data_IF_966305753363
#
_entry.id   IF_966305753363
#
_cell.length_a   1.000
_cell.length_b   1.000
_cell.length_c   1.000
_cell.angle_alpha   90.00
_cell.angle_beta   90.00
_cell.angle_gamma   90.00
#
_symmetry.space_group_name_H-M   'P 1'
#
loop_
_entity.id
_entity.type
_entity.pdbx_description
1 polymer ?
#
# COMPACT_ATOMS: atom_id res chain seq x y z
N UNK A 1 -10.28 -10.03 -9.45
CA UNK A 1 -11.13 -8.48 -10.21
C UNK A 1 -10.59 -7.07 -9.62
N UNK A 2 -10.93 -6.09 -9.84
CA UNK A 2 -10.81 -5.13 -8.86
C UNK A 2 -11.12 -5.00 -7.48
N UNK A 3 -10.77 -4.07 -6.44
CA UNK A 3 -11.42 -3.89 -5.07
C UNK A 3 -11.17 -2.56 -4.75
N UNK A 4 -12.40 -1.74 -4.55
CA UNK A 4 -12.19 -0.35 -3.85
C UNK A 4 -12.72 -0.32 -2.64
N UNK A 5 -12.03 0.50 -1.87
CA UNK A 5 -12.54 0.68 -0.43
C UNK A 5 -12.48 2.00 -0.29
N UNK A 6 -14.03 2.92 -0.31
CA UNK A 6 -14.10 3.85 0.30
C UNK A 6 -14.33 4.19 1.75
N UNK A 7 -15.05 3.52 2.71
CA UNK A 7 -15.17 3.60 3.77
C UNK A 7 -14.57 2.58 4.74
N UNK A 8 -14.50 2.64 5.89
CA UNK A 8 -13.57 2.15 7.27
C UNK A 8 -13.51 0.73 6.45
N UNK A 9 -12.43 -0.24 6.75
CA UNK A 9 -12.22 -1.70 6.86
C UNK A 9 -11.08 -1.89 7.69
N UNK A 10 -11.78 -2.91 8.79
CA UNK A 10 -10.88 -3.29 9.84
C UNK A 10 -10.43 -4.92 9.32
N UNK A 11 -9.57 -5.91 9.05
CA UNK A 11 -9.47 -7.35 8.95
C UNK A 11 -8.39 -7.35 8.10
N UNK A 12 -7.77 -8.88 7.25
CA UNK A 12 -7.21 -8.78 6.27
C UNK A 12 -7.66 -8.83 5.27
N UNK A 13 -7.04 -8.19 4.11
CA UNK A 13 -7.55 -8.41 2.76
C UNK A 13 -6.61 -9.27 1.93
N UNK A 14 -7.38 -9.99 1.15
CA UNK A 14 -6.54 -11.02 0.18
C UNK A 14 -6.70 -11.23 -1.32
N UNK A 15 -6.16 -10.14 -2.06
CA UNK A 15 -6.82 -10.49 -3.75
C UNK A 15 -6.06 -10.68 -4.38
N UNK A 16 -6.33 -11.35 -5.26
CA UNK A 16 -4.94 -11.81 -6.82
C UNK A 16 -5.08 -10.40 -7.34
N UNK A 17 -6.05 -9.38 -7.58
CA UNK A 17 -6.29 -8.47 -8.18
C UNK A 17 -5.69 -7.15 -7.62
N UNK A 18 -6.28 -5.98 -7.86
CA UNK A 18 -5.92 -4.47 -7.99
C UNK A 18 -6.56 -4.08 -6.77
N UNK A 19 -6.14 -3.10 -6.28
CA UNK A 19 -6.71 -3.33 -4.41
C UNK A 19 -6.44 -1.32 -4.71
N UNK A 20 -8.07 -1.05 -4.55
CA UNK A 20 -7.34 0.84 -4.66
C UNK A 20 -8.72 1.19 -3.12
N UNK A 21 -7.79 2.03 -2.65
CA UNK A 21 -8.26 3.01 -1.06
C UNK A 21 -8.61 3.99 -1.67
N UNK A 22 -9.50 4.62 -1.75
CA UNK A 22 -10.04 5.86 -1.98
C UNK A 22 -9.62 7.07 -1.15
N UNK A 23 -10.17 8.35 -1.14
CA UNK A 23 -9.22 9.46 -0.30
C UNK A 23 -10.48 9.24 0.90
N UNK A 24 -11.35 8.61 1.11
CA UNK A 24 -12.01 8.62 2.47
C UNK A 24 -12.21 7.28 2.84
N UNK A 25 -11.04 6.10 2.50
CA UNK A 25 -11.47 5.17 2.62
C UNK A 25 -9.99 4.94 3.98
N UNK A 26 -10.57 3.42 4.86
CA UNK A 26 -9.22 3.81 5.87
C UNK A 26 -9.09 2.37 5.91
N UNK A 27 -8.27 1.64 5.92
CA UNK A 27 -8.25 0.30 6.14
C UNK A 27 -6.88 -0.26 7.57
N UNK A 28 -7.36 -0.83 8.12
CA UNK A 28 -6.43 -1.16 9.37
C UNK A 28 -6.95 -3.21 9.55
N UNK A 29 -4.86 -3.40 9.18
CA UNK A 29 -4.90 -4.73 8.98
C UNK A 29 -3.87 -5.09 7.81
N UNK A 30 -3.61 -6.47 7.82
CA UNK A 30 -3.23 -6.87 6.16
C UNK A 30 -3.80 -6.78 5.02
N UNK A 31 -2.88 -6.75 4.53
CA UNK A 31 -3.10 -6.58 2.99
C UNK A 31 -2.43 -7.33 2.30
N UNK A 32 -3.36 -7.88 1.36
CA UNK A 32 -2.02 -9.03 0.02
C UNK A 32 -2.93 -8.77 -1.48
N UNK A 33 -2.02 -8.57 -1.75
CA UNK A 33 -2.77 -7.91 -3.04
C UNK A 33 -1.19 -7.92 -3.87
N UNK A 34 -1.79 -8.33 -5.36
CA UNK A 34 -0.83 -7.80 -6.82
C UNK A 34 -0.26 -6.72 -6.67
N UNK A 35 -1.81 -5.54 -7.07
CA UNK A 35 -1.10 -3.91 -7.27
C UNK A 35 -1.96 -3.33 -6.05
N UNK A 36 -1.53 -1.51 -5.82
CA UNK A 36 -2.29 -1.77 -4.73
C UNK A 36 -2.01 0.06 -4.88
N UNK A 37 -3.35 0.89 -4.98
CA UNK A 37 -2.90 2.04 -4.75
C UNK A 37 -3.92 2.84 -3.98
N UNK A 38 -3.19 3.73 -3.32
CA UNK A 38 -3.82 3.95 -1.59
C UNK A 38 -3.55 5.54 -1.33
N UNK A 39 -4.83 6.41 -1.99
CA UNK A 39 -5.35 7.69 -1.52
C UNK A 39 -6.38 8.10 -0.06
N UNK A 40 -6.17 6.58 0.58
CA UNK A 40 -6.69 7.20 2.05
C UNK A 40 -5.43 6.72 2.90
N UNK A 41 -6.14 6.26 4.11
CA UNK A 41 -5.26 6.13 5.54
C UNK A 41 -5.37 4.34 5.24
N UNK A 42 -3.84 3.94 5.21
CA UNK A 42 -3.92 2.54 5.68
C UNK A 42 -2.36 2.12 6.67
N UNK A 43 -2.93 1.45 7.98
CA UNK A 43 -2.60 1.46 8.90
C UNK A 43 -2.11 -0.35 9.49
N UNK A 44 -0.80 -0.89 9.33
CA UNK A 44 -0.87 -2.30 9.06
C UNK A 44 0.43 -2.93 8.25
N UNK A 45 0.14 -4.26 8.21
CA UNK A 45 0.73 -4.67 6.95
C UNK A 45 0.65 -4.97 5.57
N UNK A 46 1.56 -4.33 4.20
CA UNK A 46 1.18 -4.87 3.27
C UNK A 46 1.96 -5.27 2.34
N UNK A 47 1.41 -6.41 1.64
CA UNK A 47 1.83 -7.00 0.76
C UNK A 47 1.87 -7.40 -0.32
N UNK A 48 2.84 -6.76 -1.28
CA UNK A 48 2.42 -6.35 -2.71
C UNK A 48 2.99 -6.81 -3.74
N UNK A 49 2.67 -7.72 -4.56
CA UNK A 49 3.61 -8.90 -5.61
C UNK A 49 4.03 -7.62 -6.51
N UNK A 50 3.45 -6.92 -6.79
CA UNK A 50 4.17 -6.00 -8.52
C UNK A 50 4.24 -5.15 -7.64
N UNK A 51 3.22 -4.02 -7.63
CA UNK A 51 3.44 -2.16 -6.90
C UNK A 51 2.42 -1.78 -6.43
N UNK A 52 2.91 -0.90 -6.07
CA UNK A 52 2.29 -0.29 -4.49
C UNK A 52 2.47 1.70 -4.86
N UNK A 53 1.18 2.21 -4.87
CA UNK A 53 1.30 3.46 -5.41
C UNK A 53 0.70 4.21 -4.04
N UNK A 54 1.16 5.39 -3.54
CA UNK A 54 0.42 5.74 -2.96
C UNK A 54 0.49 7.19 -3.11
N UNK A 55 -0.73 7.74 -3.37
CA UNK A 55 -1.08 9.14 -4.08
C UNK A 55 -0.77 9.94 -3.02
N UNK A 56 -0.68 11.55 -3.46
CA UNK A 56 -0.43 12.77 -2.33
C UNK A 56 -1.06 12.94 -1.17
N UNK A 57 -2.85 12.22 -1.41
CA UNK A 57 -3.28 12.33 -0.20
C UNK A 57 -3.56 10.86 0.94
N UNK A 58 -2.23 10.33 0.45
CA UNK A 58 -2.07 9.04 1.50
C UNK A 58 -2.06 9.06 2.93
N UNK A 59 -1.70 7.99 3.37
CA UNK A 59 -1.35 7.70 4.70
C UNK A 59 -1.19 6.62 5.02
N UNK A 60 0.18 6.52 4.98
CA UNK A 60 0.49 5.10 5.46
C UNK A 60 1.19 4.65 6.82
N UNK A 61 0.69 3.68 7.87
CA UNK A 61 1.88 3.15 9.05
C UNK A 61 1.93 1.84 9.14
N UNK A 62 3.09 1.79 9.20
CA UNK A 62 3.70 0.11 9.24
C UNK A 62 4.14 -0.74 8.41
N UNK A 63 4.26 -1.53 8.24
CA UNK A 63 5.41 -1.96 7.31
C UNK A 63 5.01 -2.79 5.84
N UNK A 64 5.50 -1.89 5.21
CA UNK A 64 5.51 -2.22 3.70
C UNK A 64 6.24 -3.39 2.89
N UNK A 65 6.02 -4.39 2.31
CA UNK A 65 6.96 -5.02 1.60
C UNK A 65 6.54 -5.14 -0.13
N UNK A 66 6.76 -4.63 -1.17
CA UNK A 66 6.42 -4.27 -2.43
C UNK A 66 7.63 -4.92 -3.33
N UNK A 67 7.22 -5.29 -4.53
CA UNK A 67 7.97 -5.35 -5.58
C UNK A 67 8.72 -3.67 -6.17
N UNK A 68 7.64 -2.88 -6.22
CA UNK A 68 7.78 -1.87 -6.62
C UNK A 68 6.79 -0.62 -5.75
N UNK A 69 7.36 0.57 -5.40
CA UNK A 69 7.39 1.54 -4.32
C UNK A 69 7.24 2.48 -5.54
N UNK A 70 5.65 3.46 -5.77
CA UNK A 70 5.60 4.42 -5.96
C UNK A 70 4.85 5.69 -4.88
N UNK A 71 5.28 7.03 -4.99
CA UNK A 71 4.90 7.70 -3.69
C UNK A 71 4.60 9.30 -4.54
N UNK A 72 3.96 9.56 -4.17
CA UNK A 72 3.38 11.21 -4.84
C UNK A 72 3.95 11.81 -3.67
N UNK A 73 4.33 13.32 -4.63
CA UNK A 73 4.75 14.52 -3.06
C UNK A 73 3.32 14.60 -2.24
N UNK A 74 3.61 14.83 -0.98
CA UNK A 74 2.61 14.68 -0.30
C UNK A 74 2.17 13.72 0.25
N UNK A 75 2.06 12.38 0.24
CA UNK A 75 1.94 11.42 0.55
C UNK A 75 2.74 10.66 1.99
N UNK A 76 2.05 10.27 3.27
CA UNK A 76 2.97 10.16 4.62
C UNK A 76 2.96 9.06 4.74
N UNK A 77 4.30 8.22 4.96
CA UNK A 77 4.99 7.04 4.97
C UNK A 77 5.41 7.03 6.57
N UNK A 78 5.09 6.44 7.37
CA UNK A 78 5.46 6.25 8.46
C UNK A 78 5.60 4.28 8.96
N UNK A 79 6.77 3.70 9.11
CA UNK A 79 7.37 2.59 9.22
C UNK A 79 8.16 2.19 8.73
N UNK A 80 8.32 0.63 8.34
CA UNK A 80 9.79 0.37 7.92
C UNK A 80 9.18 -0.07 5.97
N UNK A 81 9.67 0.38 4.98
CA UNK A 81 9.23 -0.16 3.57
C UNK A 81 10.72 -1.44 3.20
N UNK A 82 10.38 -2.51 2.74
CA UNK A 82 11.31 -3.25 2.32
C UNK A 82 10.82 -3.97 0.97
N UNK A 83 11.63 -3.64 -0.32
CA UNK A 83 11.81 -4.14 -1.60
C UNK A 83 11.68 -5.37 -1.59
N UNK A 84 10.74 -6.12 -2.17
CA UNK A 84 10.61 -7.48 -2.03
C UNK A 84 11.42 -8.07 -3.43
N UNK A 85 12.24 -7.14 -4.37
CA UNK A 85 12.99 -7.68 -5.27
C UNK A 85 14.60 -7.45 -4.92
N UNK A 86 15.23 -7.62 -5.82
CA UNK A 86 16.53 -7.45 -5.60
C UNK A 86 17.28 -6.44 -5.74
N UNK A 87 16.34 -5.36 -5.82
CA UNK A 87 17.33 -4.25 -6.49
C UNK A 87 17.47 -3.79 -5.01
N UNK A 88 17.47 -4.20 -4.47
CA UNK A 88 17.69 -3.23 -3.66
C UNK A 88 18.12 -2.20 -3.70
N UNK A 89 18.90 -1.92 -4.52
CA UNK A 89 19.35 -1.43 -4.78
C UNK A 89 18.78 0.02 -4.39
N UNK A 90 18.78 -0.41 -4.01
CA UNK A 90 18.55 0.87 -4.45
C UNK A 90 18.42 1.57 -3.63
N UNK A 91 18.71 1.15 -3.61
CA UNK A 91 18.36 2.02 -2.76
C UNK A 91 18.33 3.02 -2.20
N UNK A 92 18.55 2.50 -2.25
CA UNK A 92 18.98 3.80 -1.64
C UNK A 92 18.26 4.20 -1.29
N UNK A 93 18.68 4.34 -0.99
CA UNK A 93 18.53 4.81 -0.82
C UNK A 93 18.38 5.76 -0.76
#
# INVERSE_FOLDING_TARGET
GDIRIDGELTGNIDTKGRLVIGASGKVMGDIKCKSCEIAGKQKGKIFINEQLSLTASSTVTGDIVTGKLSIEPGAYFAGTCTMGDDSADNESN
#
